data_IF_066508450058
#
_entry.id   IF_066508450058
#
_cell.length_a   1.000
_cell.length_b   1.000
_cell.length_c   1.000
_cell.angle_alpha   90.00
_cell.angle_beta   90.00
_cell.angle_gamma   90.00
#
_symmetry.space_group_name_H-M   'P 1'
#
loop_
_entity.id
_entity.type
_entity.pdbx_description
1 polymer ?
#
# COMPACT_ATOMS: atom_id res chain seq x y z
N UNK A 1 19.19 -47.06 48.61
CA UNK A 1 18.21 -46.50 48.06
C UNK A 1 18.29 -45.33 47.47
N UNK A 2 18.98 -45.01 46.59
CA UNK A 2 18.86 -43.74 45.37
C UNK A 2 19.17 -44.10 44.03
N UNK A 3 19.13 -44.76 43.22
CA UNK A 3 18.85 -44.93 41.68
C UNK A 3 17.62 -44.77 41.32
N UNK A 4 16.56 -45.17 41.76
CA UNK A 4 15.16 -44.23 41.28
C UNK A 4 14.87 -43.21 41.08
N UNK A 5 15.68 -41.84 42.10
CA UNK A 5 15.15 -40.33 41.58
C UNK A 5 16.45 -39.58 41.13
N UNK A 6 17.36 -40.30 40.14
CA UNK A 6 18.13 -39.54 39.36
C UNK A 6 17.08 -39.93 37.75
N UNK A 7 16.43 -41.07 37.55
CA UNK A 7 15.90 -41.71 36.33
C UNK A 7 14.80 -40.89 36.00
N UNK A 8 14.41 -40.34 37.41
CA UNK A 8 12.79 -39.05 37.22
C UNK A 8 13.68 -38.06 36.59
N UNK A 9 14.46 -37.46 37.39
CA UNK A 9 15.13 -35.95 37.28
C UNK A 9 15.87 -35.88 35.91
N UNK A 10 16.74 -36.87 35.06
CA UNK A 10 16.68 -36.85 34.04
C UNK A 10 15.55 -37.08 33.11
N UNK A 11 14.75 -37.43 33.15
CA UNK A 11 13.72 -37.73 32.46
C UNK A 11 13.04 -35.88 32.39
N UNK A 12 12.83 -36.04 33.37
CA UNK A 12 12.14 -34.01 33.40
C UNK A 12 13.14 -33.12 32.38
N UNK A 13 14.57 -33.51 32.79
CA UNK A 13 15.13 -32.73 31.86
C UNK A 13 15.49 -32.69 30.70
N UNK A 14 14.84 -33.77 30.28
CA UNK A 14 14.81 -34.21 28.71
C UNK A 14 13.54 -33.42 28.36
N UNK A 15 12.64 -33.67 29.13
CA UNK A 15 10.81 -33.29 28.37
C UNK A 15 11.59 -31.68 28.33
N UNK A 16 11.57 -31.39 29.82
CA UNK A 16 11.82 -29.65 29.58
C UNK A 16 12.69 -29.13 28.49
N UNK A 17 13.79 -29.69 28.02
CA UNK A 17 14.49 -29.62 26.75
C UNK A 17 13.77 -29.47 25.31
N UNK A 18 12.93 -30.58 25.12
CA UNK A 18 12.13 -31.10 23.90
C UNK A 18 11.22 -30.15 24.28
N UNK A 19 10.53 -29.53 25.16
CA UNK A 19 9.45 -27.99 25.22
C UNK A 19 9.77 -27.13 24.95
N UNK A 20 11.08 -26.92 25.34
CA UNK A 20 11.57 -25.68 24.70
C UNK A 20 12.19 -25.30 23.38
N UNK A 21 12.79 -26.83 22.66
CA UNK A 21 13.45 -26.50 21.56
C UNK A 21 11.58 -26.63 20.35
N UNK A 22 11.04 -27.53 20.64
CA UNK A 22 9.57 -26.97 20.45
C UNK A 22 8.58 -25.42 19.89
N UNK A 23 8.91 -25.27 21.34
CA UNK A 23 8.53 -23.43 21.73
C UNK A 23 9.45 -22.90 20.46
N UNK A 24 10.62 -23.44 21.04
CA UNK A 24 11.15 -22.09 19.89
C UNK A 24 11.35 -22.17 18.80
N UNK A 25 11.07 -23.33 17.48
CA UNK A 25 10.70 -24.01 16.29
C UNK A 25 8.97 -23.38 16.57
N UNK A 26 7.95 -23.25 16.67
CA UNK A 26 6.95 -22.89 16.91
C UNK A 26 7.49 -21.08 16.76
N UNK A 27 7.90 -20.43 17.50
CA UNK A 27 8.14 -19.13 17.32
C UNK A 27 9.17 -18.81 16.45
N UNK A 28 9.70 -19.83 15.60
CA UNK A 28 10.62 -19.36 14.02
C UNK A 28 9.29 -19.32 13.24
N UNK A 29 8.91 -20.56 13.33
CA UNK A 29 7.53 -20.28 11.89
C UNK A 29 6.34 -19.41 12.34
N UNK A 30 6.02 -18.96 13.18
CA UNK A 30 4.98 -17.36 13.35
C UNK A 30 6.06 -16.21 13.36
N UNK A 31 7.17 -16.68 13.42
CA UNK A 31 8.24 -15.08 13.17
C UNK A 31 9.22 -14.64 12.52
N UNK A 32 9.40 -16.10 11.48
CA UNK A 32 10.40 -16.50 10.58
C UNK A 32 10.27 -16.10 9.50
N UNK A 33 8.47 -15.40 9.26
CA UNK A 33 8.59 -14.65 8.07
C UNK A 33 8.86 -13.32 7.81
N UNK A 34 10.12 -12.72 8.41
CA UNK A 34 10.61 -11.32 8.19
C UNK A 34 11.22 -11.48 7.03
N UNK A 35 10.97 -11.17 6.31
CA UNK A 35 11.04 -10.81 4.88
C UNK A 35 11.98 -9.68 5.06
N UNK A 36 13.12 -9.09 5.05
CA UNK A 36 13.92 -8.46 5.35
C UNK A 36 14.63 -7.95 3.65
N UNK A 37 13.49 -6.75 3.58
CA UNK A 37 13.42 -6.33 2.30
C UNK A 37 15.08 -5.75 2.10
N UNK A 38 15.64 -5.44 1.16
CA UNK A 38 16.74 -4.68 0.67
C UNK A 38 15.94 -3.20 -0.36
N UNK A 39 15.60 -2.48 0.40
CA UNK A 39 15.52 -0.89 0.07
C UNK A 39 16.63 -0.45 -0.98
N UNK A 40 16.13 -0.50 -2.32
CA UNK A 40 17.40 -0.09 -3.22
C UNK A 40 17.22 0.83 -4.13
N UNK A 41 16.90 2.28 -3.59
CA UNK A 41 16.47 3.28 -4.93
C UNK A 41 17.29 3.58 -5.92
N UNK A 42 16.97 2.41 -6.93
CA UNK A 42 17.80 2.85 -8.14
C UNK A 42 17.42 3.71 -9.38
N UNK A 43 17.33 4.99 -8.94
CA UNK A 43 17.25 6.13 -9.40
C UNK A 43 18.12 7.14 -8.98
N UNK A 44 19.10 6.77 -8.03
CA UNK A 44 19.83 8.03 -7.52
C UNK A 44 20.57 7.92 -8.33
N UNK A 45 21.18 9.28 -8.77
CA UNK A 45 21.16 9.71 -10.37
C UNK A 45 21.21 11.46 -9.67
N UNK A 46 20.72 11.84 -8.57
CA UNK A 46 20.37 13.02 -7.98
C UNK A 46 21.54 13.30 -6.55
N UNK A 47 22.10 14.88 -6.71
CA UNK A 47 22.48 15.41 -5.80
C UNK A 47 21.63 16.33 -5.09
N UNK A 48 21.71 16.30 -3.77
CA UNK A 48 20.61 17.37 -3.12
C UNK A 48 20.32 17.36 -1.65
N UNK A 49 19.42 17.72 -1.02
CA UNK A 49 18.64 17.81 0.20
C UNK A 49 17.85 16.29 0.40
N UNK A 50 17.93 15.03 -0.81
CA UNK A 50 16.70 14.30 -1.14
C UNK A 50 16.97 13.25 0.07
N UNK A 51 16.30 12.95 0.66
CA UNK A 51 16.40 11.79 1.61
C UNK A 51 15.08 10.74 0.85
N UNK A 52 16.14 9.72 -0.08
CA UNK A 52 15.72 8.90 -0.70
C UNK A 52 14.80 8.13 0.15
N UNK A 53 13.32 7.98 0.70
CA UNK A 53 12.99 6.78 1.36
C UNK A 53 12.77 5.85 0.85
N UNK A 54 12.24 4.73 0.92
CA UNK A 54 11.41 3.58 0.04
C UNK A 54 10.74 2.89 1.28
N UNK A 55 9.68 2.49 1.04
CA UNK A 55 8.48 1.53 2.37
C UNK A 55 8.42 0.81 1.02
N UNK A 56 8.63 -0.80 1.77
CA UNK A 56 7.81 -1.91 1.07
C UNK A 56 7.00 -2.72 1.75
N UNK A 57 5.80 -2.60 1.74
CA UNK A 57 4.87 -3.05 2.70
C UNK A 57 4.17 -4.88 2.19
N UNK A 58 4.57 -5.80 2.67
CA UNK A 58 3.44 -7.26 1.75
C UNK A 58 2.49 -7.17 2.58
N UNK A 59 1.35 -7.39 1.09
CA UNK A 59 0.15 -7.77 1.90
C UNK A 59 -0.50 -8.96 1.64
N UNK A 60 0.07 -9.59 1.63
CA UNK A 60 0.03 -11.34 1.13
C UNK A 60 -0.56 -12.22 2.61
N UNK A 61 -2.04 -12.15 2.31
CA UNK A 61 -2.79 -12.71 3.46
C UNK A 61 -3.29 -11.68 4.27
N UNK A 62 -2.76 -10.45 4.18
CA UNK A 62 -3.47 -9.70 4.98
C UNK A 62 -5.23 -9.51 4.56
N UNK A 63 -6.40 -9.10 5.28
CA UNK A 63 -7.14 -9.05 5.25
C UNK A 63 -7.82 -7.72 5.93
N UNK A 64 -8.45 -6.51 4.94
CA UNK A 64 -9.06 -5.45 5.66
C UNK A 64 -10.38 -5.40 5.08
N UNK A 65 -10.87 -5.08 6.54
CA UNK A 65 -12.49 -5.30 7.03
C UNK A 65 -13.25 -4.18 6.18
N UNK A 66 -14.43 -4.18 6.17
CA UNK A 66 -15.10 -3.23 5.20
C UNK A 66 -14.98 -1.71 6.63
N UNK A 67 -14.33 -0.69 5.71
CA UNK A 67 -14.06 0.90 6.68
C UNK A 67 -12.90 0.77 7.22
N UNK A 68 -12.30 -0.70 6.84
CA UNK A 68 -10.75 -0.82 7.56
C UNK A 68 -9.67 -0.01 6.93
N UNK A 69 -8.79 0.65 7.76
CA UNK A 69 -7.47 1.42 7.23
C UNK A 69 -6.20 0.51 7.46
N UNK A 70 -5.36 0.84 6.77
CA UNK A 70 -4.01 0.44 6.87
C UNK A 70 -2.95 1.58 6.03
N UNK A 71 -2.55 2.59 7.08
CA UNK A 71 -1.38 3.47 7.07
C UNK A 71 -0.38 2.62 6.15
N UNK A 72 0.79 3.07 4.91
CA UNK A 72 1.30 2.70 4.22
C UNK A 72 2.43 3.51 4.24
N UNK A 73 2.08 4.99 4.66
CA UNK A 73 3.17 6.17 4.76
C UNK A 73 2.86 6.87 5.35
N UNK A 74 4.00 7.44 6.04
CA UNK A 74 3.85 8.92 6.88
C UNK A 74 5.03 9.61 7.08
N UNK A 75 5.03 10.75 6.30
CA UNK A 75 6.38 11.75 6.08
C UNK A 75 6.53 12.71 6.84
N UNK A 76 4.95 12.66 7.91
CA UNK A 76 5.33 14.05 8.65
C UNK A 76 5.90 14.74 9.86
N UNK A 77 6.32 15.88 9.69
CA UNK A 77 5.98 16.89 9.21
C UNK A 77 6.34 17.34 7.46
N UNK A 78 6.44 16.73 7.12
CA UNK A 78 6.98 16.98 5.59
C UNK A 78 6.53 16.11 4.51
N UNK A 79 5.99 17.52 3.77
CA UNK A 79 5.58 17.03 2.32
C UNK A 79 6.38 16.58 1.24
N UNK A 80 6.05 15.07 0.83
CA UNK A 80 6.92 14.47 -0.35
C UNK A 80 6.32 14.31 -1.83
N UNK A 81 7.26 14.13 -2.58
CA UNK A 81 6.80 13.70 -4.23
C UNK A 81 7.49 12.39 -4.16
N UNK A 82 6.58 11.26 -4.96
CA UNK A 82 7.10 10.21 -5.25
C UNK A 82 6.82 9.57 -5.84
N UNK A 83 6.70 8.34 -6.19
CA UNK A 83 6.17 7.41 -7.14
C UNK A 83 5.51 5.94 -5.94
N UNK A 84 4.15 6.05 -6.38
CA UNK A 84 3.66 4.39 -5.70
C UNK A 84 3.15 3.09 -5.96
N UNK A 85 3.81 1.99 -5.94
CA UNK A 85 3.36 0.88 -6.55
C UNK A 85 2.80 0.39 -6.09
N UNK A 86 0.92 -0.29 -6.52
CA UNK A 86 0.47 -1.22 -5.50
C UNK A 86 0.10 -2.67 -6.64
N UNK A 87 0.53 -3.57 -6.36
CA UNK A 87 -0.13 -4.89 -6.56
C UNK A 87 -1.50 -5.50 -5.83
N UNK A 88 -2.56 -5.47 -5.81
CA UNK A 88 -3.75 -5.80 -4.75
C UNK A 88 -4.97 -6.58 -5.68
N UNK A 89 -5.75 -7.06 -5.42
CA UNK A 89 -7.35 -7.68 -5.51
C UNK A 89 -7.73 -6.49 -6.42
N UNK A 90 -7.97 -7.09 -8.06
CA UNK A 90 -8.69 -5.93 -8.92
C UNK A 90 -9.91 -6.42 -9.33
N UNK A 91 -10.95 -5.68 -9.87
CA UNK A 91 -12.24 -6.21 -10.48
C UNK A 91 -11.33 -6.84 -12.05
N UNK A 92 -12.10 -8.02 -12.57
CA UNK A 92 -11.46 -8.25 -13.72
C UNK A 92 -11.89 -7.59 -14.88
N UNK A 93 -13.29 -6.87 -15.18
CA UNK A 93 -13.19 -6.20 -16.35
C UNK A 93 -13.19 -5.00 -16.34
N UNK A 94 -13.41 -3.83 -15.05
CA UNK A 94 -13.20 -2.56 -14.99
C UNK A 94 -11.25 -2.11 -14.90
N UNK A 95 -10.72 -3.61 -13.66
CA UNK A 95 -9.31 -2.98 -13.30
C UNK A 95 -9.34 -2.40 -12.19
N UNK A 96 -10.35 -2.26 -11.63
CA UNK A 96 -10.60 -1.19 -10.81
C UNK A 96 -10.27 -2.05 -9.24
N UNK A 97 -9.38 -1.31 -8.73
CA UNK A 97 -9.30 -2.19 -7.06
C UNK A 97 -9.72 -2.33 -6.19
N UNK A 98 -9.83 -3.57 -5.66
CA UNK A 98 -11.02 -3.26 -4.43
C UNK A 98 -10.89 -2.44 -3.40
N UNK A 99 -9.50 -2.19 -3.27
CA UNK A 99 -9.14 -1.09 -2.27
C UNK A 99 -8.87 0.14 -2.81
N UNK A 100 -8.89 1.13 -1.76
CA UNK A 100 -8.58 2.23 -2.60
C UNK A 100 -7.30 2.91 -1.81
N UNK A 101 -6.71 3.57 -2.65
CA UNK A 101 -5.73 4.74 -2.19
C UNK A 101 -5.80 6.11 -1.99
N UNK A 102 -5.68 6.56 -0.98
CA UNK A 102 -5.76 7.79 -0.43
C UNK A 102 -4.53 8.53 0.35
N UNK A 103 -3.79 9.87 -0.27
CA UNK A 103 -2.98 10.79 0.14
C UNK A 103 -3.07 11.63 0.58
N UNK A 104 -2.42 12.72 1.27
CA UNK A 104 -2.74 13.89 1.44
C UNK A 104 -2.02 13.84 3.28
N UNK A 105 -2.78 14.46 4.21
CA UNK A 105 -2.37 14.88 5.31
C UNK A 105 -3.55 14.55 5.99
N UNK A 106 -3.28 14.03 6.90
CA UNK A 106 -4.38 12.98 7.84
C UNK A 106 -3.90 13.66 9.43
N UNK A 107 -4.91 14.20 9.89
CA UNK A 107 -4.95 15.63 11.34
C UNK A 107 -6.10 15.19 12.50
N UNK A 108 -5.21 15.22 13.40
CA UNK A 108 -6.50 15.06 14.62
C UNK A 108 -7.46 15.93 14.52
N UNK A 109 -7.46 17.42 13.66
CA UNK A 109 -8.53 18.07 13.91
C UNK A 109 -8.98 17.79 12.57
N UNK A 110 -10.67 17.75 12.19
CA UNK A 110 -11.28 18.06 10.66
C UNK A 110 -10.74 18.75 9.95
N UNK A 111 -10.89 19.99 10.52
CA UNK A 111 -10.44 20.76 10.13
C UNK A 111 -8.55 20.86 9.04
N UNK A 112 -7.76 20.24 9.57
CA UNK A 112 -6.20 19.88 9.16
C UNK A 112 -6.41 18.51 8.42
N UNK A 113 -7.41 18.16 8.28
CA UNK A 113 -7.25 17.43 7.47
C UNK A 113 -7.46 16.80 6.06
N UNK A 114 -6.34 16.86 5.06
CA UNK A 114 -6.40 17.25 3.50
C UNK A 114 -5.78 16.29 2.89
N UNK A 115 -7.05 15.62 1.93
CA UNK A 115 -6.86 14.22 1.77
C UNK A 115 -7.82 13.71 0.33
N UNK A 116 -7.58 13.36 -0.48
CA UNK A 116 -7.53 12.68 -1.80
C UNK A 116 -7.58 11.54 -1.92
N UNK A 117 -8.15 10.83 -3.16
CA UNK A 117 -7.93 9.73 -4.04
C UNK A 117 -7.00 9.88 -4.31
N UNK A 118 -5.61 9.13 -5.08
CA UNK A 118 -4.76 9.02 -5.87
C UNK A 118 -5.15 8.59 -7.36
N UNK A 119 -5.11 9.19 -8.06
CA UNK A 119 -5.25 8.63 -9.77
C UNK A 119 -4.43 7.51 -9.47
N UNK A 120 -4.39 6.02 -10.35
CA UNK A 120 -3.82 5.05 -10.27
C UNK A 120 -3.89 4.98 -11.81
N UNK A 121 -2.63 4.47 -12.43
CA UNK A 121 -2.30 4.08 -13.59
C UNK A 121 -1.78 2.45 -13.74
N UNK A 122 -2.90 1.68 -14.47
CA UNK A 122 -2.75 0.37 -14.62
C UNK A 122 -1.74 -0.22 -15.77
N UNK A 123 -1.18 -1.41 -15.07
CA UNK A 123 -0.03 -1.83 -15.49
C UNK A 123 -0.44 -3.39 -16.41
N UNK A 124 -0.96 -3.36 -17.69
CA UNK A 124 -1.42 -4.57 -18.16
C UNK A 124 -0.54 -5.40 -18.29
N UNK A 125 0.81 -5.88 -18.56
CA UNK A 125 1.92 -6.44 -19.00
C UNK A 125 2.11 -7.10 -17.53
N UNK A 126 2.24 -5.99 -16.29
CA UNK A 126 2.44 -7.13 -15.14
C UNK A 126 1.51 -7.32 -14.52
N UNK A 127 -0.04 -7.52 -14.82
CA UNK A 127 -1.22 -7.82 -14.09
C UNK A 127 -1.65 -9.10 -14.53
N UNK A 128 -2.35 -9.67 -13.84
CA UNK A 128 -3.03 -11.22 -13.94
C UNK A 128 -4.70 -10.88 -13.33
N UNK A 129 -4.92 -11.69 -13.86
CA UNK A 129 -6.24 -11.85 -14.09
C UNK A 129 -6.65 -12.05 -12.05
N UNK A 130 -7.52 -10.88 -11.91
CA UNK A 130 -7.90 -10.82 -10.31
C UNK A 130 -6.76 -10.57 -9.55
N UNK A 131 -5.73 -9.99 -10.45
CA UNK A 131 -4.48 -9.22 -9.20
C UNK A 131 -4.05 -8.16 -10.49
N UNK A 132 -3.90 -6.99 -9.87
CA UNK A 132 -3.66 -5.80 -10.87
C UNK A 132 -2.54 -4.74 -10.70
N UNK A 133 -1.67 -5.07 -10.93
CA UNK A 133 -0.75 -3.76 -10.88
C UNK A 133 -0.65 -2.60 -11.32
N UNK A 134 -0.37 -1.01 -10.29
CA UNK A 134 -0.97 0.13 -10.73
C UNK A 134 0.36 0.64 -10.22
N UNK A 135 0.66 1.43 -10.85
CA UNK A 135 1.71 3.04 -10.41
C UNK A 135 0.64 4.02 -10.21
N UNK A 136 1.46 4.56 -9.44
CA UNK A 136 1.23 6.25 -9.67
C UNK A 136 1.92 7.18 -9.02
N UNK A 137 2.24 8.55 -9.57
CA UNK A 137 2.83 10.04 -9.19
C UNK A 137 1.80 10.54 -7.62
N UNK A 138 3.16 10.86 -6.91
CA UNK A 138 2.34 11.55 -5.95
C UNK A 138 2.56 12.89 -5.47
N UNK A 139 2.30 14.22 -5.78
CA UNK A 139 1.33 14.18 -6.21
C UNK A 139 1.15 13.83 -7.81
N UNK A 140 0.18 13.61 -8.52
CA UNK A 140 -0.06 13.31 -9.59
C UNK A 140 -0.42 14.91 -10.52
N UNK A 141 0.81 15.11 -11.56
CA UNK A 141 1.37 16.19 -12.09
C UNK A 141 -0.13 16.35 -13.31
N UNK A 142 -0.85 15.64 -13.88
CA UNK A 142 -1.60 15.37 -14.99
C UNK A 142 -3.02 15.64 -14.27
N UNK A 143 -3.57 14.24 -13.78
CA UNK A 143 -4.50 13.63 -13.41
C UNK A 143 -5.09 14.77 -11.88
N UNK A 144 -4.41 15.45 -11.38
CA UNK A 144 -5.06 15.76 -9.67
C UNK A 144 -4.66 14.64 -8.51
N UNK A 145 -5.49 15.09 -7.53
CA UNK A 145 -4.97 14.39 -6.42
C UNK A 145 -4.38 15.50 -5.23
N UNK A 146 -4.07 14.97 -4.37
CA UNK A 146 -3.93 15.71 -2.94
C UNK A 146 -2.39 16.44 -3.26
N UNK A 147 -2.44 17.60 -3.37
CA UNK A 147 -0.90 18.87 -4.10
C UNK A 147 0.02 18.64 -2.19
N UNK A 148 -0.30 18.18 -1.50
CA UNK A 148 0.40 17.78 -0.31
C UNK A 148 0.24 17.05 0.49
N UNK A 149 1.41 15.58 0.53
CA UNK A 149 1.51 14.51 0.88
C UNK A 149 2.04 14.64 2.24
N UNK A 150 1.57 14.16 3.28
CA UNK A 150 2.28 13.62 4.19
C UNK A 150 2.21 11.73 4.37
N UNK A 151 1.07 11.84 4.46
CA UNK A 151 0.24 10.64 4.30
C UNK A 151 -0.16 9.87 3.52
N UNK A 152 0.17 8.67 3.20
CA UNK A 152 -0.51 7.72 1.96
C UNK A 152 -1.01 6.20 3.08
N UNK A 153 -2.07 5.95 2.34
CA UNK A 153 -3.52 5.31 3.32
C UNK A 153 -3.95 4.53 2.37
N UNK A 154 -3.93 3.10 2.45
CA UNK A 154 -5.41 1.66 1.97
C UNK A 154 -6.38 1.78 3.25
N UNK A 155 -7.70 2.12 2.16
CA UNK A 155 -8.72 1.68 2.93
C UNK A 155 -10.01 1.18 1.86
N UNK A 156 -10.82 0.47 2.58
CA UNK A 156 -11.34 -0.39 2.53
C UNK A 156 -12.97 0.51 2.19
N UNK A 157 -13.37 0.64 1.06
CA UNK A 157 -14.35 1.26 1.08
C UNK A 157 -15.46 0.68 0.65
N UNK A 158 -15.53 -0.73 0.36
CA UNK A 158 -16.51 -1.61 0.31
C UNK A 158 -17.21 -2.22 1.29
N UNK A 159 -18.66 -2.64 1.48
CA UNK A 159 -19.11 -3.47 2.75
C UNK A 159 -18.93 -4.64 2.64
N UNK A 160 -17.53 -5.40 2.07
CA UNK A 160 -16.78 -6.76 2.33
C UNK A 160 -15.75 -6.64 2.77
N UNK A 161 -15.16 -7.38 3.06
CA UNK A 161 -13.63 -7.85 3.70
C UNK A 161 -13.03 -7.91 2.14
N UNK A 162 -11.52 -7.39 1.94
CA UNK A 162 -10.43 -7.04 0.91
C UNK A 162 -9.73 -8.27 1.68
N UNK A 163 -9.30 -9.54 1.01
CA UNK A 163 -8.39 -10.49 1.11
C UNK A 163 -7.33 -10.29 -0.07
N UNK A 164 -5.86 -9.47 0.62
CA UNK A 164 -4.89 -9.76 -0.28
C UNK A 164 -4.17 -11.00 -0.48
N UNK A 165 -3.76 -11.48 -1.95
CA UNK A 165 -3.37 -12.57 -2.71
C UNK A 165 -2.24 -12.67 -2.27
N UNK A 166 -1.68 -13.29 -2.71
CA UNK A 166 0.53 -14.24 -2.75
C UNK A 166 0.75 -13.09 -3.52
N UNK A 167 1.76 -12.22 -3.36
CA UNK A 167 2.30 -11.50 -4.02
C UNK A 167 1.70 -10.11 -4.15
N UNK A 168 1.12 -9.91 -3.34
CA UNK A 168 0.67 -8.38 -2.91
C UNK A 168 0.96 -7.48 -1.85
N UNK A 169 1.11 -6.08 -2.47
CA UNK A 169 2.53 -5.44 -2.42
C UNK A 169 2.14 -4.11 -2.59
N UNK A 170 2.60 -3.58 -1.62
CA UNK A 170 2.89 -1.72 -1.86
C UNK A 170 4.33 -0.96 -1.30
N UNK A 171 4.83 -0.44 -2.31
CA UNK A 171 6.01 0.19 -2.33
C UNK A 171 5.74 1.82 -2.22
N UNK A 172 6.49 2.52 -1.90
CA UNK A 172 6.04 3.76 -2.02
C UNK A 172 7.25 4.04 -1.84
N UNK A 173 8.12 5.28 -3.22
CA UNK A 173 9.28 5.74 -3.44
C UNK A 173 9.21 7.31 -3.50
N UNK A 174 9.78 7.81 -1.72
CA UNK A 174 10.12 9.16 -2.33
C UNK A 174 11.21 9.62 -2.48
N UNK A 175 11.11 10.69 -3.51
CA UNK A 175 11.63 10.93 -4.66
C UNK A 175 12.36 12.32 -4.34
N UNK A 176 11.46 13.60 -3.19
CA UNK A 176 11.98 14.22 -2.84
C UNK A 176 11.04 14.96 -1.70
N UNK A 177 11.16 15.87 -1.06
CA UNK A 177 10.64 16.85 0.35
C UNK A 177 10.44 18.13 -0.73
N UNK A 178 9.17 18.58 -0.61
CA UNK A 178 8.34 19.48 -0.96
C UNK A 178 8.40 21.03 -0.16
N UNK A 179 8.57 20.53 1.26
CA UNK A 179 8.32 21.93 2.33
C UNK A 179 7.70 20.50 3.57
N UNK A 180 7.28 21.74 4.65
CA UNK A 180 6.62 20.79 5.72
C UNK A 180 5.21 21.68 6.06
N UNK A 181 4.44 20.99 7.13
CA UNK A 181 3.52 21.40 7.65
C UNK A 181 3.48 23.05 8.32
N UNK A 182 4.61 22.71 9.09
CA UNK A 182 4.90 23.81 9.87
C UNK A 182 4.66 25.58 9.00
N UNK A 183 5.47 25.02 7.64
CA UNK A 183 5.74 26.64 6.84
C UNK A 183 4.40 26.83 6.22
N UNK A 184 3.58 25.53 6.04
CA UNK A 184 2.56 26.04 4.76
C UNK A 184 0.99 24.96 5.46
N UNK A 185 0.91 25.33 6.85
CA UNK A 185 -0.39 24.54 7.78
C UNK A 185 -1.73 24.74 6.53
N UNK A 186 -2.34 23.31 6.57
CA UNK A 186 -3.77 23.18 6.39
C UNK A 186 -4.70 24.12 7.12
N UNK A 187 -5.69 25.24 6.23
CA UNK A 187 -6.42 25.73 6.77
C UNK A 187 -8.10 25.28 6.62
N UNK A 188 -8.14 24.34 5.47
CA UNK A 188 -9.27 23.74 4.88
C UNK A 188 -9.60 22.51 5.01
N UNK A 189 -10.50 21.50 5.27
CA UNK A 189 -10.91 20.41 5.45
C UNK A 189 -10.73 19.93 3.69
N UNK A 190 -10.19 19.05 3.23
CA UNK A 190 -10.42 18.46 2.18
C UNK A 190 -10.59 16.88 2.48
N UNK A 191 -12.05 17.00 2.19
CA UNK A 191 -12.09 14.31 1.48
C UNK A 191 -12.24 14.26 0.48
N UNK A 192 -11.79 13.16 0.49
CA UNK A 192 -12.41 12.30 -1.10
C UNK A 192 -13.44 12.96 -1.53
N UNK A 193 -13.52 13.24 -2.27
CA UNK A 193 -14.97 13.94 -3.54
C UNK A 193 -15.82 13.31 -2.74
N UNK A 194 -15.55 12.01 -3.19
CA UNK A 194 -16.10 10.40 -2.96
C UNK A 194 -16.40 9.15 -2.63
N UNK A 195 -16.86 8.65 -1.33
CA UNK A 195 -16.50 7.65 -0.60
C UNK A 195 -17.03 6.04 -1.05
N UNK A 196 -18.04 6.80 -2.54
CA UNK A 196 -18.76 5.94 -2.82
C UNK A 196 -18.23 4.47 -4.07
N UNK A 197 -17.44 5.17 -4.77
CA UNK A 197 -16.45 5.08 -5.49
C UNK A 197 -15.10 4.90 -5.42
N UNK A 198 -14.11 3.31 -5.94
CA UNK A 198 -13.06 3.64 -5.55
C UNK A 198 -11.68 4.31 -6.64
N UNK A 199 -10.76 4.49 -6.63
CA UNK A 199 -9.53 4.99 -7.26
C UNK A 199 -10.37 5.33 -8.83
N UNK A 200 -9.96 6.73 -9.41
CA UNK A 200 -9.73 6.72 -10.62
C UNK A 200 -8.74 6.10 -11.12
N UNK A 201 -8.77 5.25 -12.14
CA UNK A 201 -7.94 4.12 -12.93
C UNK A 201 -7.72 4.69 -14.44
N UNK A 202 -6.74 4.50 -14.86
CA UNK A 202 -6.15 5.63 -15.95
C UNK A 202 -5.39 4.04 -16.61
N UNK A 203 -6.03 3.49 -17.97
CA UNK A 203 -5.10 2.32 -18.44
C UNK A 203 -4.16 3.43 -19.32
N UNK A 204 -3.03 3.37 -19.96
CA UNK A 204 -2.18 3.58 -20.81
C UNK A 204 -1.58 2.70 -21.91
N UNK A 205 -1.65 1.52 -21.72
CA UNK A 205 -1.86 0.79 -22.88
C UNK A 205 -2.25 0.42 -23.33
N UNK A 206 -3.81 0.78 -23.78
CA UNK A 206 -4.34 0.93 -24.77
C UNK A 206 -3.71 1.18 -25.99
N UNK A 207 -4.12 0.31 -27.53
CA UNK A 207 -3.63 0.96 -28.58
C UNK A 207 -3.97 1.66 -28.92
N UNK A 208 -4.94 3.02 -28.47
CA UNK A 208 -5.33 4.56 -28.70
C UNK A 208 -4.33 4.96 -29.11
N UNK A 209 -3.92 5.38 -30.36
CA UNK A 209 -2.83 6.81 -30.21
C UNK A 209 -3.27 7.64 -29.74
N UNK A 210 -4.81 8.26 -29.31
CA UNK A 210 -5.32 9.35 -28.61
C UNK A 210 -5.54 9.22 -26.87
N UNK A 211 -5.26 8.17 -26.62
CA UNK A 211 -5.75 7.68 -25.40
C UNK A 211 -3.99 8.93 -24.38
N UNK A 212 -4.46 9.92 -23.92
CA UNK A 212 -3.90 11.07 -23.45
C UNK A 212 -3.41 10.68 -21.31
N UNK A 213 -3.95 9.06 -21.58
CA UNK A 213 -4.10 8.99 -19.90
C UNK A 213 -4.80 9.60 -19.18
N UNK A 214 -6.21 9.98 -19.68
CA UNK A 214 -7.54 10.74 -18.83
C UNK A 214 -8.37 9.49 -18.76
N UNK A 215 -8.20 8.13 -19.03
CA UNK A 215 -9.14 7.33 -18.90
C UNK A 215 -9.46 6.57 -19.87
N UNK A 216 -10.16 5.76 -19.36
CA UNK A 216 -10.67 3.99 -20.53
C UNK A 216 -11.70 4.67 -21.02
N UNK A 217 -11.78 4.68 -22.32
CA UNK A 217 -12.49 4.83 -23.33
C UNK A 217 -13.09 3.45 -23.41
N UNK A 218 -14.10 2.87 -23.04
CA UNK A 218 -15.15 2.22 -23.59
C UNK A 218 -15.55 2.79 -25.02
N UNK A 219 -15.59 2.28 -25.92
CA UNK A 219 -16.12 2.66 -26.76
C UNK A 219 -17.40 1.39 -26.57
N UNK A 220 -18.30 2.03 -26.17
CA UNK A 220 -19.83 1.91 -26.70
C UNK A 220 -20.24 1.93 -28.04
N UNK A 221 -20.25 0.42 -28.55
CA UNK A 221 -21.23 0.30 -29.73
C UNK A 221 -21.93 1.13 -29.22
N UNK A 222 -22.94 2.13 -30.10
CA UNK A 222 -23.73 2.75 -30.59
C UNK A 222 -25.12 1.92 -31.51
N UNK A 223 -25.83 1.35 -30.84
CA UNK A 223 -26.49 0.60 -31.22
C UNK A 223 -27.41 1.44 -32.20
N UNK A 224 -26.79 1.61 -33.35
CA UNK A 224 -28.21 2.28 -34.01
C UNK A 224 -30.12 1.86 -33.87
N UNK A 225 -31.01 2.92 -33.60
CA UNK A 225 -31.79 2.46 -33.62
C UNK A 225 -32.80 3.67 -33.96
#
# INVERSE_FOLDING_TARGET
MTSSFNITRDRLKLAAVAIAVASTAILLTIYGSTTVFASHSFEAGVSGDNIPDNTHIRLDGLTLPPAGVLPVYDASPNFISGHFLLRAPCDPETHVPYVTVIAGHIDESEHGTYVDKVPLYYIAHASTAGSCVFHAHIPDPLNGGAARVTDIVLINLSGQNVTFNAGDVVDVNVQRVLGSISDAPYDEMKLPGSLEHGNPVFDLNDDNPNNDGLGFVHEMEEEDE
#
